data_IF_367596248820
#
_entry.id   IF_367596248820
#
_cell.length_a   1.000
_cell.length_b   1.000
_cell.length_c   1.000
_cell.angle_alpha   90.00
_cell.angle_beta   90.00
_cell.angle_gamma   90.00
#
_symmetry.space_group_name_H-M   'P 1'
#
loop_
_entity.id
_entity.type
_entity.pdbx_description
1 polymer ?
#
# COMPACT_ATOMS: atom_id res chain seq x y z
N UNK A 1 -23.30 -4.02 5.20
CA UNK A 1 -23.26 -4.80 3.83
C UNK A 1 -21.54 -5.30 3.87
N UNK A 2 -21.19 -6.83 3.79
CA UNK A 2 -20.46 -7.68 3.63
C UNK A 2 -20.09 -7.59 2.09
N UNK A 3 -19.60 -6.42 1.54
CA UNK A 3 -19.36 -6.54 0.04
C UNK A 3 -17.99 -7.19 -0.03
N UNK A 4 -18.01 -8.68 -0.83
CA UNK A 4 -16.82 -8.85 -1.28
C UNK A 4 -16.39 -8.49 -2.53
N UNK A 5 -15.48 -8.32 -3.27
CA UNK A 5 -15.28 -7.77 -4.51
C UNK A 5 -14.17 -9.08 -4.68
N UNK A 6 -14.51 -9.62 -5.93
CA UNK A 6 -14.33 -10.71 -6.43
C UNK A 6 -13.44 -10.69 -7.90
N UNK A 7 -13.45 -9.59 -8.56
CA UNK A 7 -12.88 -8.88 -9.49
C UNK A 7 -11.02 -8.86 -9.86
N UNK A 8 -10.53 -9.32 -10.74
CA UNK A 8 -9.21 -8.98 -10.88
C UNK A 8 -8.87 -7.40 -10.30
N UNK A 9 -8.56 -7.51 -9.53
CA UNK A 9 -7.88 -5.77 -8.99
C UNK A 9 -6.42 -5.69 -9.75
N UNK A 10 -6.15 -4.14 -9.52
CA UNK A 10 -5.14 -3.68 -9.73
C UNK A 10 -4.95 -2.54 -9.12
N UNK A 11 -3.70 -2.28 -8.80
CA UNK A 11 -3.16 -1.20 -8.04
C UNK A 11 -1.99 -0.48 -8.21
N UNK A 12 -2.09 0.45 -9.02
CA UNK A 12 -1.41 1.45 -9.66
C UNK A 12 -0.14 1.81 -8.68
N UNK A 13 -0.31 1.97 -7.33
CA UNK A 13 1.06 1.60 -6.18
C UNK A 13 1.85 0.82 -6.40
N UNK A 14 1.14 -0.60 -6.40
CA UNK A 14 2.07 -2.01 -6.37
C UNK A 14 2.90 -2.12 -7.96
N UNK A 15 1.53 -1.28 -8.86
CA UNK A 15 2.47 -1.29 -10.34
C UNK A 15 3.60 -0.51 -10.57
N UNK A 16 3.54 0.74 -9.21
CA UNK A 16 4.77 1.83 -9.65
C UNK A 16 6.14 0.90 -8.94
N UNK A 17 5.68 0.45 -7.59
CA UNK A 17 6.68 -0.04 -6.92
C UNK A 17 7.68 -1.13 -7.70
N UNK A 18 6.75 -2.35 -8.30
CA UNK A 18 7.24 -3.12 -9.11
C UNK A 18 8.34 -2.55 -9.79
N UNK A 19 7.71 -1.79 -10.33
CA UNK A 19 8.93 -1.02 -12.00
C UNK A 19 10.33 0.06 -11.26
N UNK A 20 9.72 0.38 -9.96
CA UNK A 20 11.16 1.39 -9.35
C UNK A 20 11.03 0.92 -7.64
N UNK A 21 11.69 -0.56 -7.27
CA UNK A 21 11.46 -0.41 -6.03
C UNK A 21 12.77 -0.18 -5.09
N UNK A 22 13.33 0.96 -5.78
CA UNK A 22 14.65 1.83 -4.72
C UNK A 22 14.00 2.85 -4.14
N UNK A 23 12.88 3.40 -5.07
CA UNK A 23 12.38 4.98 -4.63
C UNK A 23 11.50 4.89 -3.76
N UNK A 24 11.86 3.90 -2.26
CA UNK A 24 10.85 3.49 -1.53
C UNK A 24 10.61 4.23 -0.20
N UNK A 25 11.00 5.40 -0.07
CA UNK A 25 10.78 5.96 1.06
C UNK A 25 9.70 6.19 1.53
N UNK A 26 8.41 6.41 0.84
CA UNK A 26 7.00 6.71 1.58
C UNK A 26 6.22 6.10 0.51
N UNK A 27 5.28 5.35 0.86
CA UNK A 27 4.01 4.97 0.26
C UNK A 27 3.55 6.20 -0.35
N UNK A 28 3.73 6.62 -1.80
CA UNK A 28 3.61 7.81 -2.25
C UNK A 28 1.93 8.08 -2.46
N UNK A 29 1.43 9.45 -2.40
CA UNK A 29 0.08 9.55 -3.25
C UNK A 29 -0.73 9.25 -4.48
N UNK A 30 -1.79 9.23 -4.76
CA UNK A 30 -2.08 8.82 -6.05
C UNK A 30 -1.27 10.60 -6.65
N UNK A 31 -1.88 11.79 -6.45
CA UNK A 31 -1.10 13.01 -6.78
C UNK A 31 0.36 12.68 -7.19
N UNK A 32 1.23 12.27 -5.79
CA UNK A 32 1.98 12.34 -6.13
C UNK A 32 2.96 11.33 -7.50
N UNK A 33 2.13 10.36 -7.29
CA UNK A 33 2.88 9.26 -9.08
C UNK A 33 2.02 9.63 -9.96
N UNK A 34 1.11 10.31 -9.83
CA UNK A 34 0.54 11.28 -11.14
C UNK A 34 1.53 12.31 -11.53
N UNK A 35 2.18 13.20 -10.16
CA UNK A 35 3.11 14.32 -10.77
C UNK A 35 4.53 13.32 -11.27
N UNK A 36 5.02 12.67 -11.30
CA UNK A 36 6.20 11.41 -11.68
C UNK A 36 5.52 11.09 -13.05
N UNK A 37 4.50 10.35 -13.22
CA UNK A 37 4.62 9.61 -14.40
C UNK A 37 3.99 10.50 -15.77
N UNK A 38 2.83 11.68 -15.41
CA UNK A 38 2.23 12.18 -15.81
C UNK A 38 1.74 14.05 -15.74
N UNK A 39 2.51 14.62 -16.35
CA UNK A 39 2.71 16.40 -16.24
C UNK A 39 1.43 16.80 -16.41
N UNK A 40 0.41 15.76 -17.68
CA UNK A 40 -1.03 16.85 -18.33
C UNK A 40 -2.12 16.53 -17.13
N UNK A 41 -2.52 15.65 -16.37
CA UNK A 41 -4.04 15.46 -15.91
C UNK A 41 -3.76 15.84 -14.14
N UNK A 42 -3.44 17.29 -14.04
CA UNK A 42 -3.91 17.69 -12.71
C UNK A 42 -5.27 17.99 -12.44
N UNK A 43 -6.40 17.40 -12.16
CA UNK A 43 -7.28 17.88 -11.97
C UNK A 43 -7.53 18.28 -10.36
N UNK A 44 -7.72 19.47 -10.44
CA UNK A 44 -7.82 20.36 -9.34
C UNK A 44 -9.35 19.96 -8.46
N UNK A 45 -9.49 19.87 -7.58
CA UNK A 45 -11.00 19.14 -7.14
C UNK A 45 -11.36 20.16 -6.27
N UNK A 46 -12.34 20.49 -5.73
CA UNK A 46 -12.65 21.44 -4.20
C UNK A 46 -12.56 20.43 -3.15
N UNK A 47 -11.34 20.55 -1.85
CA UNK A 47 -10.75 19.54 -0.93
C UNK A 47 -12.49 19.22 -0.35
N UNK A 48 -13.38 20.39 -0.05
CA UNK A 48 -14.77 20.12 0.63
C UNK A 48 -15.80 19.50 0.14
N UNK A 49 -15.95 18.93 -1.44
CA UNK A 49 -16.98 18.02 -1.22
C UNK A 49 -16.26 16.77 -2.00
N UNK A 50 -16.67 15.75 -0.86
CA UNK A 50 -16.68 14.66 -0.92
C UNK A 50 -16.66 13.50 -2.38
N UNK A 51 -17.67 14.10 -3.06
CA UNK A 51 -18.11 13.52 -4.35
C UNK A 51 -16.92 13.59 -5.30
N UNK A 52 -16.93 15.32 -5.23
CA UNK A 52 -15.69 15.47 -5.98
C UNK A 52 -14.14 14.78 -5.94
N UNK A 53 -14.28 14.88 -4.64
CA UNK A 53 -12.76 14.24 -4.40
C UNK A 53 -12.93 12.90 -4.62
N UNK A 54 -13.56 12.05 -4.82
CA UNK A 54 -13.81 10.86 -5.30
C UNK A 54 -13.57 10.19 -6.65
N UNK A 55 -14.76 10.56 -7.37
CA UNK A 55 -14.83 11.14 -8.91
C UNK A 55 -13.14 11.60 -9.38
N UNK A 56 -12.48 12.60 -8.82
CA UNK A 56 -11.12 12.58 -9.38
C UNK A 56 -10.29 11.67 -9.21
N UNK A 57 -10.43 11.50 -7.60
CA UNK A 57 -9.52 10.05 -6.95
C UNK A 57 -9.27 8.90 -8.15
N UNK A 58 -11.03 8.69 -8.99
CA UNK A 58 -10.94 7.25 -9.55
C UNK A 58 -10.70 7.42 -10.89
N UNK A 59 -10.90 9.07 -11.26
CA UNK A 59 -10.22 9.56 -12.82
C UNK A 59 -8.78 9.16 -12.66
N UNK A 60 -8.11 10.10 -11.89
CA UNK A 60 -6.74 9.74 -11.85
C UNK A 60 -6.11 8.43 -11.44
N UNK A 61 -6.82 7.60 -10.71
CA UNK A 61 -6.19 6.74 -10.68
C UNK A 61 -6.19 5.65 -11.88
N UNK A 62 -7.57 5.59 -12.91
CA UNK A 62 -7.49 5.24 -14.40
C UNK A 62 -6.13 6.12 -15.12
N UNK A 63 -6.41 6.93 -15.24
CA UNK A 63 -4.72 7.68 -16.13
C UNK A 63 -3.98 7.57 -15.81
N UNK A 64 -3.39 7.28 -14.37
CA UNK A 64 -1.96 6.14 -13.76
C UNK A 64 -2.15 5.04 -14.30
N UNK A 65 -3.00 4.20 -13.91
CA UNK A 65 -3.07 2.97 -14.21
C UNK A 65 -2.61 2.86 -16.18
N UNK A 66 -3.62 3.09 -16.85
CA UNK A 66 -3.02 3.29 -18.59
C UNK A 66 -2.07 3.80 -18.49
N UNK A 67 -1.06 4.55 -17.83
CA UNK A 67 0.61 4.69 -17.96
C UNK A 67 1.34 3.88 -17.95
N UNK A 68 0.76 3.20 -16.29
CA UNK A 68 1.82 2.24 -15.66
C UNK A 68 1.44 1.05 -16.32
N UNK A 69 0.32 0.76 -16.68
CA UNK A 69 0.31 -0.77 -18.02
C UNK A 69 1.02 -0.72 -18.92
N UNK A 70 0.87 0.65 -19.50
CA UNK A 70 1.99 0.64 -20.59
C UNK A 70 3.41 0.68 -20.05
N UNK A 71 4.68 0.71 -19.05
CA UNK A 71 5.53 0.83 -19.02
C UNK A 71 5.79 -0.46 -18.22
N UNK A 72 4.71 -1.06 -17.39
CA UNK A 72 4.75 -2.95 -17.39
C UNK A 72 4.92 -3.83 -18.39
N UNK A 73 4.42 -3.37 -19.67
CA UNK A 73 4.41 -4.12 -20.75
C UNK A 73 5.84 -3.77 -21.26
N UNK A 74 6.53 -2.36 -21.22
CA UNK A 74 7.58 -2.37 -21.94
C UNK A 74 8.78 -2.77 -20.93
N UNK A 75 8.57 -3.12 -19.61
CA UNK A 75 9.86 -3.51 -18.74
C UNK A 75 9.56 -5.02 -18.47
N UNK A 76 8.67 -5.90 -19.37
CA UNK A 76 8.50 -7.09 -19.55
C UNK A 76 7.87 -7.50 -17.58
N UNK A 77 7.14 -6.67 -17.01
CA UNK A 77 6.95 -6.85 -15.67
C UNK A 77 5.62 -7.40 -15.53
N UNK A 78 4.95 -7.39 -16.42
CA UNK A 78 3.11 -7.65 -16.80
C UNK A 78 3.11 -8.55 -16.03
N UNK A 79 3.61 -9.56 -16.53
CA UNK A 79 3.48 -10.93 -15.48
C UNK A 79 3.75 -10.99 -14.60
N UNK A 80 4.84 -11.26 -13.32
CA UNK A 80 4.85 -10.64 -12.46
C UNK A 80 3.91 -9.85 -11.44
N UNK A 81 3.45 -8.67 -12.02
CA UNK A 81 2.48 -7.80 -11.32
C UNK A 81 1.12 -8.46 -11.16
N UNK A 82 0.70 -9.06 -12.38
CA UNK A 82 -0.70 -10.00 -12.53
C UNK A 82 -0.97 -11.08 -11.95
N UNK A 83 0.37 -12.15 -11.84
CA UNK A 83 0.39 -13.50 -11.68
C UNK A 83 0.95 -13.80 -10.09
N UNK A 84 1.64 -12.71 -9.60
CA UNK A 84 2.31 -12.64 -8.43
C UNK A 84 1.79 -11.97 -7.24
N UNK A 85 1.95 -10.50 -7.66
CA UNK A 85 1.71 -8.99 -6.57
C UNK A 85 0.24 -9.07 -6.93
N UNK A 86 -0.47 -8.96 -7.65
CA UNK A 86 -1.77 -8.70 -7.49
C UNK A 86 -2.55 -10.17 -6.81
N UNK A 87 -2.54 -11.21 -6.72
CA UNK A 87 -2.81 -12.38 -6.24
C UNK A 87 -2.57 -12.23 -4.82
N UNK A 88 -1.16 -11.77 -4.50
CA UNK A 88 -0.88 -11.79 -3.26
C UNK A 88 -1.49 -10.85 -2.35
N UNK A 89 -1.88 -9.65 -2.96
CA UNK A 89 -2.91 -8.05 -2.08
C UNK A 89 -4.14 -8.85 -1.69
N UNK A 90 -5.40 -10.06 -2.12
CA UNK A 90 -6.51 -10.22 -1.13
C UNK A 90 -5.77 -10.95 -0.14
N UNK A 91 -4.98 -12.08 -0.29
CA UNK A 91 -4.35 -12.51 0.79
C UNK A 91 -3.57 -12.35 2.17
N UNK A 92 -2.93 -11.09 1.58
CA UNK A 92 -2.00 -9.88 3.06
C UNK A 92 -3.41 -9.08 3.73
N UNK A 93 -4.24 -8.99 2.04
CA UNK A 93 -5.73 -8.05 3.54
C UNK A 93 -6.69 -9.57 4.08
N UNK A 94 -6.74 -9.98 3.56
CA UNK A 94 -7.55 -11.22 4.64
C UNK A 94 -6.35 -11.56 5.87
N UNK A 95 -5.17 -11.68 5.52
CA UNK A 95 -4.51 -11.99 6.66
C UNK A 95 -4.26 -10.92 7.77
N UNK A 96 -4.15 -8.83 7.47
CA UNK A 96 -4.67 -8.14 8.47
C UNK A 96 -6.07 -7.97 8.72
N UNK A 97 -7.08 -8.49 8.49
CA UNK A 97 -8.30 -8.79 8.67
C UNK A 97 -8.29 -9.81 9.66
N UNK A 98 -7.59 -10.81 9.56
CA UNK A 98 -7.40 -12.13 10.79
C UNK A 98 -6.82 -11.55 11.97
N UNK A 99 -5.65 -10.70 11.65
CA UNK A 99 -4.87 -9.89 12.41
C UNK A 99 -4.06 -11.09 13.11
N UNK A 100 -3.42 -10.92 14.61
CA UNK A 100 -2.72 -12.22 15.16
C UNK A 100 -3.50 -12.09 16.89
N UNK A 101 -2.92 -13.48 17.22
CA UNK A 101 -3.61 -13.65 18.56
C UNK A 101 -2.83 -12.87 19.42
N UNK A 102 -2.62 -12.49 20.63
CA UNK A 102 -1.57 -11.16 21.13
C UNK A 102 -2.43 -11.51 23.18
N UNK A 103 -1.36 -12.56 23.61
CA UNK A 103 -1.33 -12.17 24.88
C UNK A 103 -0.46 -11.48 25.92
N UNK A 104 -1.66 -10.39 26.03
CA UNK A 104 -0.60 -9.05 27.35
C UNK A 104 0.07 -9.69 28.47
N UNK A 105 -0.37 -10.93 29.19
CA UNK A 105 0.13 -11.26 30.38
C UNK A 105 1.36 -11.48 30.31
N UNK A 106 1.82 -12.39 29.63
CA UNK A 106 2.66 -13.33 29.14
C UNK A 106 3.94 -11.86 28.37
N UNK A 107 3.46 -10.76 27.65
CA UNK A 107 4.58 -9.90 26.98
C UNK A 107 4.69 -8.97 28.55
N UNK A 108 3.47 -8.58 29.51
CA UNK A 108 4.20 -7.66 30.76
C UNK A 108 4.82 -8.50 31.60
N UNK A 109 4.78 -10.03 31.46
CA UNK A 109 6.00 -10.56 32.75
C UNK A 109 7.12 -10.40 31.70
N UNK A 110 7.40 -10.33 30.63
CA UNK A 110 8.32 -10.53 29.63
C UNK A 110 9.28 -9.56 29.65
N UNK A 111 8.40 -7.99 29.64
CA UNK A 111 8.46 -6.68 29.82
C UNK A 111 9.40 -6.60 31.65
N UNK A 112 8.66 -6.75 32.52
CA UNK A 112 9.42 -6.90 33.74
C UNK A 112 10.42 -7.12 34.10
N UNK A 113 11.04 -8.89 33.45
CA UNK A 113 11.71 -9.54 33.57
C UNK A 113 12.99 -8.66 33.09
N UNK A 114 12.84 -8.03 31.75
CA UNK A 114 13.36 -7.43 30.67
C UNK A 114 13.95 -6.09 31.58
N UNK A 115 13.30 -5.08 32.11
CA UNK A 115 13.17 -4.24 33.46
C UNK A 115 14.04 -4.64 34.55
N UNK A 116 13.91 -5.32 34.88
CA UNK A 116 14.64 -5.88 36.18
C UNK A 116 16.05 -6.41 36.01
N UNK A 117 16.41 -7.07 34.78
CA UNK A 117 17.88 -7.14 34.12
C UNK A 117 18.68 -5.77 33.89
N UNK A 118 17.84 -5.04 33.21
CA UNK A 118 17.78 -3.61 32.54
C UNK A 118 18.29 -2.52 33.80
N UNK A 119 17.99 -2.64 34.86
CA UNK A 119 18.35 -1.96 35.95
C UNK A 119 19.67 -2.72 36.83
N UNK A 120 19.58 -4.20 36.72
CA UNK A 120 20.84 -4.55 37.57
C UNK A 120 21.88 -4.54 36.41
N UNK A 121 21.95 -4.31 35.30
CA UNK A 121 23.47 -4.02 34.45
C UNK A 121 23.83 -2.48 34.70
N UNK A 122 22.49 -1.87 34.80
CA UNK A 122 23.00 -0.18 35.24
C UNK A 122 23.53 0.01 36.48
N UNK A 123 23.65 -0.81 37.27
CA UNK A 123 24.17 -0.78 38.84
C UNK A 123 25.30 -1.31 38.78
N UNK A 124 25.76 -2.01 37.69
CA UNK A 124 27.36 -3.01 37.48
C UNK A 124 28.09 -1.32 36.78
#
# INVERSE_FOLDING_TARGET
>A
LGIALGLRLVDPRVADWVINPEDNKSAPSIDVLLEKHTKEMQLKGRAQDEYERSCKHAVQSLVLWNRLEGLLKFNLLQKAFHEVEMPLVPVLAAMEQCGMGFRSIHCTALIDILRRKLSSLEQE
#
